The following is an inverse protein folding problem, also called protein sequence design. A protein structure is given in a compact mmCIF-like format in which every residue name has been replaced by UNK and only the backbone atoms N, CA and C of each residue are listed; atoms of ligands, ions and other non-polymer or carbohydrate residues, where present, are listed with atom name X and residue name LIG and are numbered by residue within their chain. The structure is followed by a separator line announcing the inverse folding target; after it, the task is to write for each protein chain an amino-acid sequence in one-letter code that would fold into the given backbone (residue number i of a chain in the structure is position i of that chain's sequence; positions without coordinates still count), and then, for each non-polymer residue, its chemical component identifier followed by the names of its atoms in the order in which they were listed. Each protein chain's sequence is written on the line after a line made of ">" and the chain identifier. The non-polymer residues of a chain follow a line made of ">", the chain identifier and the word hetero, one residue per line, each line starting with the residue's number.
data_IF_316208228759
#
_entry.id   IF_316208228759
#
_cell.length_a   1.000
_cell.length_b   1.000
_cell.length_c   1.000
_cell.angle_alpha   90.00
_cell.angle_beta   90.00
_cell.angle_gamma   90.00
#
_symmetry.space_group_name_H-M   'P 1'
#
loop_
_entity.id
_entity.type
_entity.pdbx_description
1 polymer ?
#
# COMPACT_ATOMS: atom_id res chain seq x y z
N UNK A 1 6.14 -24.88 -48.76
CA UNK A 1 6.20 -25.25 -47.18
C UNK A 1 5.27 -24.28 -46.40
N UNK A 2 3.84 -25.03 -45.91
CA UNK A 2 2.50 -24.51 -45.57
C UNK A 2 2.21 -23.50 -44.32
N UNK A 3 1.50 -22.83 -45.06
CA UNK A 3 0.51 -21.61 -44.53
C UNK A 3 0.50 -22.47 -42.98
N UNK A 4 0.42 -21.45 -41.83
CA UNK A 4 -0.79 -21.36 -40.45
C UNK A 4 -0.77 -20.18 -40.17
N UNK A 5 -1.52 -19.30 -40.93
CA UNK A 5 -2.70 -18.14 -40.29
C UNK A 5 -3.42 -18.29 -39.22
N UNK A 6 -4.26 -17.66 -38.78
CA UNK A 6 -5.42 -17.90 -37.83
C UNK A 6 -5.42 -18.22 -36.54
N UNK A 7 -4.73 -17.95 -35.90
CA UNK A 7 -5.89 -17.68 -34.26
C UNK A 7 -5.73 -16.64 -33.43
N UNK A 8 -6.71 -15.81 -33.39
CA UNK A 8 -6.81 -14.73 -32.45
C UNK A 8 -6.67 -12.98 -32.40
N UNK A 9 -7.53 -12.36 -33.10
CA UNK A 9 -7.51 -11.06 -32.80
C UNK A 9 -9.05 -10.60 -32.47
N UNK A 10 -9.02 -9.94 -31.29
CA UNK A 10 -10.13 -8.68 -31.27
C UNK A 10 -8.61 -7.99 -30.87
N UNK A 11 -8.70 -6.48 -31.32
CA UNK A 11 -9.66 -5.78 -31.93
C UNK A 11 -10.94 -5.42 -30.88
N UNK A 12 -10.24 -4.48 -29.66
CA UNK A 12 -11.33 -2.98 -28.45
C UNK A 12 -10.30 -2.44 -28.99
N UNK A 13 -10.45 -1.36 -29.97
CA UNK A 13 -9.89 0.01 -29.81
C UNK A 13 -10.94 1.14 -28.76
N UNK A 14 -10.14 0.85 -27.81
CA UNK A 14 -11.08 2.05 -26.57
C UNK A 14 -10.20 3.61 -26.98
N UNK A 15 -10.83 4.28 -27.34
CA UNK A 15 -11.11 5.40 -27.29
C UNK A 15 -10.27 6.28 -26.46
N UNK A 16 -9.52 7.43 -27.21
CA UNK A 16 -9.31 8.49 -26.28
C UNK A 16 -10.22 8.98 -25.80
N UNK A 17 -10.10 9.28 -24.51
CA UNK A 17 -10.56 10.51 -23.73
C UNK A 17 -11.04 9.91 -22.10
N UNK A 18 -9.78 10.39 -21.22
CA UNK A 18 -9.66 11.35 -20.24
C UNK A 18 -8.36 11.83 -19.78
N UNK A 19 -7.73 13.03 -20.35
CA UNK A 19 -7.23 13.90 -19.09
C UNK A 19 -7.85 13.45 -17.92
N UNK A 20 -6.96 13.02 -17.21
CA UNK A 20 -6.51 12.73 -15.57
C UNK A 20 -5.25 13.54 -15.13
N UNK A 21 -5.19 14.60 -15.18
CA UNK A 21 -4.03 15.58 -15.05
C UNK A 21 -4.00 14.95 -13.44
N UNK A 22 -3.23 14.75 -13.31
CA UNK A 22 -1.46 15.19 -12.15
C UNK A 22 -2.40 16.42 -11.01
N UNK A 23 -2.99 15.87 -10.14
CA UNK A 23 -3.64 16.94 -8.80
C UNK A 23 -3.00 15.69 -7.86
N UNK A 24 -1.89 16.82 -7.93
CA UNK A 24 -1.14 16.71 -6.20
C UNK A 24 -2.10 17.05 -5.00
N UNK A 25 -2.02 15.72 -4.29
CA UNK A 25 -2.76 15.73 -3.08
C UNK A 25 -2.54 17.20 -1.87
N UNK A 26 -2.67 18.02 -2.05
CA UNK A 26 -2.99 19.42 -1.08
C UNK A 26 -4.26 18.98 -0.01
N UNK A 27 -4.33 18.64 1.18
CA UNK A 27 -4.69 18.31 1.96
C UNK A 27 -3.93 19.03 3.42
N UNK A 28 -3.54 20.09 3.53
CA UNK A 28 -3.48 20.66 4.63
C UNK A 28 -4.89 21.58 4.92
N UNK A 29 -5.07 20.27 6.48
CA UNK A 29 -6.33 21.05 7.04
C UNK A 29 -6.38 20.10 8.10
N UNK A 30 -6.32 20.72 9.76
CA UNK A 30 -6.31 19.72 10.98
C UNK A 30 -7.73 19.31 11.02
N UNK A 31 -7.89 17.82 11.28
CA UNK A 31 -9.33 17.72 11.58
C UNK A 31 -9.27 17.87 13.20
N UNK A 32 -10.28 18.85 13.89
CA UNK A 32 -10.80 19.09 14.88
C UNK A 32 -12.01 18.02 14.55
N UNK A 33 -12.23 17.51 16.53
CA UNK A 33 -13.34 16.90 16.89
C UNK A 33 -14.03 15.96 15.90
N UNK A 34 -14.16 14.83 16.10
CA UNK A 34 -15.93 14.14 16.18
C UNK A 34 -16.54 14.47 14.51
N UNK A 35 -16.12 13.50 13.64
CA UNK A 35 -17.68 13.25 12.76
C UNK A 35 -16.75 11.45 12.85
N UNK A 36 -18.41 10.95 12.73
CA UNK A 36 -18.21 9.55 12.57
C UNK A 36 -18.13 9.42 11.25
N UNK A 37 -17.11 9.22 10.95
CA UNK A 37 -16.45 9.00 9.52
C UNK A 37 -17.14 7.41 8.88
N UNK A 38 -18.18 7.83 8.15
CA UNK A 38 -18.88 6.69 7.12
C UNK A 38 -18.02 6.21 5.99
N UNK A 39 -17.05 5.02 6.23
CA UNK A 39 -16.71 4.78 5.05
C UNK A 39 -17.28 4.53 3.62
N UNK A 40 -16.42 4.62 3.15
CA UNK A 40 -17.57 4.61 1.60
C UNK A 40 -17.72 3.37 1.01
N UNK A 41 -18.60 3.00 0.09
CA UNK A 41 -17.95 1.50 -0.30
C UNK A 41 -17.06 1.18 -1.00
N UNK A 42 -16.23 2.09 -1.23
CA UNK A 42 -14.74 2.02 -2.31
C UNK A 42 -13.72 1.67 -1.03
N UNK A 43 -13.94 2.32 -0.14
CA UNK A 43 -12.87 2.48 0.89
C UNK A 43 -12.99 0.39 1.64
N UNK A 44 -14.57 0.37 1.86
CA UNK A 44 -14.62 -0.96 2.43
C UNK A 44 -13.99 -1.86 1.31
N UNK A 45 -13.83 -1.87 0.24
CA UNK A 45 -13.42 -2.67 -0.57
C UNK A 45 -11.83 -3.03 -0.41
N UNK A 46 -11.27 -1.84 -0.44
CA UNK A 46 -9.95 -1.79 -0.70
C UNK A 46 -9.28 -2.42 1.03
N UNK A 47 -9.59 -1.95 1.76
CA UNK A 47 -10.07 -2.47 2.94
C UNK A 47 -9.81 -4.37 3.44
N UNK A 48 -10.99 -4.58 2.68
CA UNK A 48 -11.42 -6.20 2.52
C UNK A 48 -10.21 -6.65 1.92
N UNK A 49 -10.11 -6.11 0.41
CA UNK A 49 -8.72 -6.80 -0.44
C UNK A 49 -7.29 -6.64 0.24
N UNK A 50 -7.23 -5.81 1.18
CA UNK A 50 -6.02 -5.58 1.84
C UNK A 50 -5.40 -7.05 2.43
N UNK A 51 -6.88 -7.20 3.65
CA UNK A 51 -6.93 -8.55 4.44
C UNK A 51 -6.78 -9.71 3.84
N UNK A 52 -7.37 -9.53 2.61
CA UNK A 52 -7.28 -10.75 1.88
C UNK A 52 -5.86 -11.31 1.37
N UNK A 53 -5.28 -10.29 0.49
CA UNK A 53 -4.02 -10.47 -0.04
C UNK A 53 -3.08 -10.62 1.19
N UNK A 54 -2.91 -9.70 2.25
CA UNK A 54 -1.87 -9.76 3.22
C UNK A 54 -1.67 -11.04 3.77
N UNK A 55 -3.50 -11.67 4.37
CA UNK A 55 -3.56 -13.16 4.61
C UNK A 55 -2.87 -14.20 3.56
N UNK A 56 -3.37 -13.81 2.43
CA UNK A 56 -3.20 -15.34 1.33
C UNK A 56 -1.17 -14.87 1.27
N UNK A 57 -0.28 -13.79 1.19
CA UNK A 57 0.84 -13.43 1.39
C UNK A 57 1.08 -14.24 2.28
N UNK A 58 0.95 -13.71 4.03
CA UNK A 58 1.52 -15.01 4.79
C UNK A 58 1.47 -16.25 5.03
N UNK A 59 0.39 -16.35 4.53
CA UNK A 59 0.13 -18.36 4.05
C UNK A 59 1.04 -18.65 2.83
N UNK A 60 1.48 -17.82 2.21
CA UNK A 60 1.83 -18.69 1.07
C UNK A 60 3.83 -18.14 0.85
N UNK A 61 3.83 -17.25 1.67
CA UNK A 61 5.31 -16.35 1.41
C UNK A 61 5.97 -16.09 2.85
N UNK A 62 5.41 -15.87 4.15
CA UNK A 62 5.68 -15.93 4.95
C UNK A 62 5.69 -14.32 5.52
N UNK A 63 6.91 -13.93 7.08
CA UNK A 63 7.64 -13.02 6.95
C UNK A 63 6.25 -11.92 6.97
N UNK A 64 5.54 -11.90 8.15
CA UNK A 64 4.20 -11.33 8.53
C UNK A 64 4.37 -9.33 8.27
N UNK A 65 5.42 -9.24 8.69
CA UNK A 65 6.10 -7.76 8.41
C UNK A 65 5.76 -7.41 6.50
N UNK A 66 6.48 -8.02 5.76
CA UNK A 66 6.31 -8.51 4.11
C UNK A 66 4.59 -8.38 3.61
N UNK A 67 4.24 -9.60 4.29
CA UNK A 67 2.46 -9.72 4.02
C UNK A 67 1.73 -8.77 4.12
N UNK A 68 2.02 -7.93 5.03
CA UNK A 68 0.98 -6.75 5.55
C UNK A 68 1.37 -5.51 4.26
N UNK A 69 2.71 -5.31 4.49
CA UNK A 69 3.38 -4.53 3.51
C UNK A 69 2.67 -4.59 1.82
N UNK A 70 2.79 -5.58 1.33
CA UNK A 70 2.74 -6.05 0.38
C UNK A 70 0.84 -6.04 0.20
N UNK A 71 -0.18 -6.93 0.91
CA UNK A 71 -1.19 -6.71 0.84
C UNK A 71 -1.97 -5.30 0.67
N UNK A 72 -1.39 -4.38 1.61
CA UNK A 72 -2.13 -2.87 1.80
C UNK A 72 -1.40 -2.17 0.28
N UNK A 73 -0.23 -2.17 -0.20
CA UNK A 73 0.24 -1.59 -1.29
C UNK A 73 -0.78 -2.12 -2.72
N UNK A 74 -0.76 -3.23 -2.88
CA UNK A 74 -0.89 -3.89 -3.71
C UNK A 74 -2.77 -3.39 -3.78
N UNK A 75 -3.59 -3.35 -2.96
CA UNK A 75 -4.88 -3.54 -2.47
C UNK A 75 -5.15 -1.64 -2.87
N UNK A 76 -3.77 -0.44 -2.30
CA UNK A 76 -4.04 0.34 -3.20
C UNK A 76 -3.70 0.70 -4.21
N UNK A 77 -2.96 0.08 -5.34
CA UNK A 77 -2.44 -0.20 -6.33
C UNK A 77 -1.01 1.12 -6.44
N UNK A 78 -0.32 1.27 -4.74
CA UNK A 78 0.93 1.46 -4.87
C UNK A 78 2.08 0.73 -5.18
N UNK A 79 2.81 1.28 -6.06
CA UNK A 79 4.25 0.51 -6.56
C UNK A 79 4.97 1.19 -5.86
N UNK A 80 5.59 0.61 -4.55
CA UNK A 80 6.90 0.41 -3.89
C UNK A 80 7.53 -0.78 -3.07
N UNK A 81 8.96 -0.75 -3.99
CA UNK A 81 9.80 -1.63 -3.52
C UNK A 81 10.45 -1.36 -2.11
N UNK A 82 10.58 -0.26 -2.01
CA UNK A 82 12.30 -0.22 -0.79
C UNK A 82 11.44 -0.35 0.21
N UNK A 83 9.81 0.18 0.74
CA UNK A 83 9.16 -0.12 1.53
C UNK A 83 9.24 -1.39 1.92
N UNK A 84 8.77 -2.30 1.03
CA UNK A 84 8.38 -4.23 0.77
C UNK A 84 9.87 -5.07 1.07
N UNK A 85 10.94 -4.12 0.78
CA UNK A 85 12.33 -5.15 1.32
C UNK A 85 12.30 -4.56 2.60
N UNK A 86 12.55 -3.32 3.24
CA UNK A 86 12.66 -3.27 4.31
C UNK A 86 12.30 -3.35 5.37
N UNK A 87 10.62 -4.22 5.29
CA UNK A 87 9.69 -5.04 6.09
C UNK A 87 10.38 -5.92 6.24
N UNK A 88 11.23 -6.78 5.59
CA UNK A 88 12.17 -7.90 5.85
C UNK A 88 12.47 -8.04 7.66
N UNK A 89 13.15 -7.24 7.49
CA UNK A 89 14.01 -7.16 9.13
C UNK A 89 13.15 -6.98 10.19
N UNK A 90 11.66 -6.90 9.78
CA UNK A 90 10.49 -6.70 10.89
C UNK A 90 9.88 -7.99 11.15
N UNK A 91 10.14 -9.14 10.55
CA UNK A 91 9.70 -10.24 10.52
C UNK A 91 9.42 -11.13 12.11
N UNK A 92 8.81 -11.36 12.82
CA UNK A 92 9.08 -12.14 13.88
C UNK A 92 8.96 -11.80 14.70
N UNK A 93 9.09 -10.22 15.23
CA UNK A 93 9.01 -9.84 16.14
C UNK A 93 10.14 -8.74 16.48
N UNK A 94 10.83 -8.61 14.59
CA UNK A 94 11.77 -8.16 14.79
C UNK A 94 13.11 -8.89 14.50
N UNK A 95 13.10 -9.13 13.20
CA UNK A 95 14.44 -10.28 12.59
C UNK A 95 14.18 -11.59 12.99
N UNK A 96 13.36 -12.26 13.03
CA UNK A 96 13.20 -14.17 13.61
C UNK A 96 13.58 -13.72 14.93
N UNK A 97 13.54 -12.76 15.73
CA UNK A 97 14.13 -12.74 17.38
C UNK A 97 12.50 -13.65 17.79
N UNK A 98 11.46 -13.30 18.23
CA UNK A 98 10.19 -13.59 18.65
C UNK A 98 10.15 -12.36 20.12
N UNK A 99 11.16 -11.93 20.06
CA UNK A 99 11.12 -11.11 21.69
C UNK A 99 10.79 -9.84 21.06
N UNK A 100 10.31 -8.94 20.26
CA UNK A 100 10.29 -7.57 19.95
C UNK A 100 8.89 -7.58 19.08
N UNK A 101 8.61 -6.49 18.48
CA UNK A 101 7.32 -5.92 18.53
C UNK A 101 6.99 -6.87 16.65
N UNK A 102 5.39 -6.96 17.03
CA UNK A 102 4.57 -8.12 16.09
C UNK A 102 5.06 -7.49 14.79
N UNK A 103 5.59 -8.31 13.74
CA UNK A 103 5.85 -8.26 12.29
C UNK A 103 4.93 -6.98 11.61
N UNK A 104 3.48 -8.01 11.54
CA UNK A 104 1.98 -7.32 11.00
C UNK A 104 2.01 -5.88 11.67
N UNK A 105 2.05 -5.67 12.83
CA UNK A 105 1.52 -4.05 13.16
C UNK A 105 2.11 -3.46 12.30
N UNK A 106 4.30 -3.52 12.73
CA UNK A 106 4.95 -2.64 12.52
C UNK A 106 5.15 -2.10 10.90
N UNK A 107 4.63 -3.25 9.92
CA UNK A 107 4.85 -3.23 8.66
C UNK A 107 3.40 -2.19 8.14
N UNK A 108 2.32 -2.55 8.67
CA UNK A 108 1.45 -1.53 8.68
C UNK A 108 1.58 -0.10 9.02
N UNK A 109 2.21 -0.01 9.89
CA UNK A 109 2.69 1.36 10.52
C UNK A 109 3.63 1.79 9.57
N UNK A 110 4.28 1.39 8.90
CA UNK A 110 5.09 1.61 7.59
C UNK A 110 4.98 2.47 7.05
N UNK A 111 3.55 1.45 6.52
CA UNK A 111 2.61 1.95 5.23
C UNK A 111 2.06 3.33 5.77
N UNK A 112 1.72 3.31 6.73
CA UNK A 112 0.52 4.92 6.96
C UNK A 112 2.40 5.90 7.37
N UNK A 113 3.56 5.77 7.42
CA UNK A 113 4.59 6.39 7.55
C UNK A 113 4.76 7.01 5.94
N UNK A 114 4.77 6.02 4.93
CA UNK A 114 5.06 6.28 3.10
C UNK A 114 4.34 6.86 2.90
N UNK A 115 2.84 6.85 3.55
CA UNK A 115 0.98 7.84 2.89
C UNK A 115 1.60 9.61 3.47
N UNK A 116 2.09 9.56 4.91
CA UNK A 116 1.48 10.21 5.63
C UNK A 116 3.04 11.06 6.65
N UNK A 117 4.14 10.33 6.51
CA UNK A 117 5.44 10.33 7.49
C UNK A 117 5.70 11.53 6.81
N UNK A 118 6.68 12.13 7.73
CA UNK A 118 7.54 13.88 7.06
C UNK A 118 8.35 12.80 6.40
N UNK A 119 9.02 13.78 5.11
CA UNK A 119 9.73 13.76 4.15
C UNK A 119 11.48 13.66 4.76
N UNK A 120 12.32 13.76 4.38
CA UNK A 120 14.07 13.85 4.45
C UNK A 120 14.15 15.26 4.56
N UNK A 121 13.50 16.04 3.55
CA UNK A 121 13.83 17.29 3.68
C UNK A 121 13.47 18.25 5.03
N UNK A 122 12.30 17.51 5.77
CA UNK A 122 12.06 18.38 6.95
C UNK A 122 11.86 17.37 8.50
N UNK A 123 13.20 16.20 8.05
CA UNK A 123 13.95 15.69 9.09
C UNK A 123 13.99 16.89 10.33
N UNK A 124 14.85 18.12 10.13
CA UNK A 124 15.02 18.97 11.09
C UNK A 124 13.79 19.85 11.72
N UNK A 125 12.77 19.84 11.20
CA UNK A 125 11.58 20.16 11.96
C UNK A 125 10.94 19.28 13.02
N UNK A 126 11.26 18.72 14.00
CA UNK A 126 10.75 18.53 14.99
C UNK A 126 9.37 18.43 15.25
N UNK A 127 8.59 19.35 14.93
CA UNK A 127 7.32 19.25 14.66
C UNK A 127 6.45 19.36 14.22
N UNK A 128 7.34 18.75 12.78
CA UNK A 128 6.31 17.88 11.96
C UNK A 128 5.53 16.98 12.23
N UNK A 129 6.10 15.88 13.00
CA UNK A 129 5.63 14.59 12.91
C UNK A 129 4.42 14.46 14.14
N UNK A 130 4.42 16.07 15.00
CA UNK A 130 3.68 16.42 16.01
C UNK A 130 1.92 16.61 16.18
N UNK A 131 1.90 16.95 14.12
CA UNK A 131 1.14 17.86 14.17
C UNK A 131 -0.28 17.01 12.88
#
# INVERSE_FOLDING_TARGET
>A
MSDWATMFVPRVAWSEKSDRGRNRVALGGRPGKGKEETLEESDVLVVEEAYRLAKEYEATCTGCAQSVVAGLLDAMGIQEEGVFKAASGLADGIGLTGDGSCGALTGGCMVLGLLFGRERKDHRDMMKPMR
#
